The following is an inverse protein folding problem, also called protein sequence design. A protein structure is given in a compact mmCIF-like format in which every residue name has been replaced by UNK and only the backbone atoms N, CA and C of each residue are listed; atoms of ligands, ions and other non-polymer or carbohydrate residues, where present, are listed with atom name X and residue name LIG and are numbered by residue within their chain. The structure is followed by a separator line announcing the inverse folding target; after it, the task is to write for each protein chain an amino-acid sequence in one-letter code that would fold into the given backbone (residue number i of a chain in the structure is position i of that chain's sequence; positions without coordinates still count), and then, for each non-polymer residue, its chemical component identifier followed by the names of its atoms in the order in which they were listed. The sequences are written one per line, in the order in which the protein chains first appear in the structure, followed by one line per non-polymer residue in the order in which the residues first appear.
data_IF_288149268589
#
_entry.id   IF_288149268589
#
_cell.length_a   1.000
_cell.length_b   1.000
_cell.length_c   1.000
_cell.angle_alpha   90.00
_cell.angle_beta   90.00
_cell.angle_gamma   90.00
#
_symmetry.space_group_name_H-M   'P 1'
#
loop_
_entity.id
_entity.type
_entity.pdbx_description
1 polymer ?
#
# COMPACT_ATOMS: atom_id res chain seq x y z
N UNK A 1 -1.45 0.25 59.76
CA UNK A 1 -0.18 0.93 60.84
C UNK A 1 0.50 1.72 60.39
N UNK A 2 0.20 3.00 60.54
CA UNK A 2 1.31 3.84 60.76
C UNK A 2 2.46 4.18 60.45
N UNK A 3 2.41 5.49 59.36
CA UNK A 3 3.09 6.71 59.65
C UNK A 3 4.31 6.76 60.75
N UNK A 4 5.46 6.91 60.39
CA UNK A 4 6.68 6.91 61.71
C UNK A 4 7.81 7.51 60.40
N UNK A 5 8.54 8.63 60.22
CA UNK A 5 8.98 9.76 60.82
C UNK A 5 8.99 10.77 59.80
N UNK A 6 8.43 11.94 59.87
CA UNK A 6 8.39 13.08 59.68
C UNK A 6 9.30 13.39 60.96
N UNK A 7 10.72 13.91 61.32
CA UNK A 7 11.16 14.67 62.38
C UNK A 7 12.84 14.67 61.77
N UNK A 8 13.51 15.22 60.99
CA UNK A 8 14.62 15.78 60.58
C UNK A 8 14.80 17.03 59.93
N UNK A 9 13.48 17.63 60.21
CA UNK A 9 13.11 19.32 60.18
C UNK A 9 13.30 20.02 61.49
N UNK A 10 14.63 19.98 62.39
CA UNK A 10 14.99 21.03 62.80
C UNK A 10 16.51 20.76 63.00
N UNK A 11 16.93 21.96 63.35
CA UNK A 11 18.44 22.05 63.76
C UNK A 11 19.51 21.93 62.66
N UNK A 12 19.32 23.32 61.63
CA UNK A 12 20.31 23.94 61.17
C UNK A 12 20.10 25.35 60.45
N UNK A 13 18.95 25.43 61.52
CA UNK A 13 19.03 27.01 60.63
C UNK A 13 19.58 27.97 61.57
N UNK A 14 21.50 28.01 61.76
CA UNK A 14 21.66 29.06 62.50
C UNK A 14 23.02 29.46 62.17
N UNK A 15 23.15 30.10 61.00
CA UNK A 15 24.22 31.20 61.09
C UNK A 15 24.49 31.61 59.77
N UNK A 16 23.44 32.59 58.86
CA UNK A 16 23.36 33.18 57.78
C UNK A 16 24.10 34.68 58.18
N UNK A 17 25.44 34.68 58.72
CA UNK A 17 26.52 35.34 58.67
C UNK A 17 26.78 36.26 57.02
N UNK A 18 26.26 37.83 57.18
CA UNK A 18 26.61 38.45 55.99
C UNK A 18 28.06 37.78 55.06
N UNK A 19 27.68 37.54 54.37
CA UNK A 19 29.47 37.33 52.74
C UNK A 19 28.55 37.75 51.90
N UNK A 20 29.46 39.33 51.50
CA UNK A 20 29.35 40.06 50.29
C UNK A 20 29.70 39.39 49.21
N UNK A 21 29.10 38.44 48.41
CA UNK A 21 29.45 38.25 47.30
C UNK A 21 29.60 39.47 46.40
N UNK A 22 30.36 39.92 45.72
CA UNK A 22 31.01 40.98 44.79
C UNK A 22 30.49 40.66 43.25
N UNK A 23 29.69 41.03 42.39
CA UNK A 23 28.93 40.94 41.24
C UNK A 23 30.37 40.18 40.06
N UNK A 24 31.31 39.96 40.17
CA UNK A 24 32.39 39.81 39.60
C UNK A 24 32.56 38.26 39.91
N UNK A 25 32.43 37.45 40.98
CA UNK A 25 32.48 36.52 41.59
C UNK A 25 31.36 35.38 40.80
N UNK A 26 30.25 36.33 40.65
CA UNK A 26 28.83 35.18 40.35
C UNK A 26 28.78 35.37 38.66
N UNK A 27 29.54 35.94 38.05
CA UNK A 27 29.84 36.09 36.38
C UNK A 27 30.89 34.82 35.90
N UNK A 28 31.69 34.32 36.96
CA UNK A 28 32.81 32.91 36.38
C UNK A 28 32.08 31.80 36.66
N UNK A 29 30.90 31.90 37.78
CA UNK A 29 30.73 30.71 38.30
C UNK A 29 29.73 30.12 37.21
N UNK A 30 28.94 31.21 36.54
CA UNK A 30 27.74 30.88 35.57
C UNK A 30 27.91 29.97 34.20
N UNK A 31 29.34 30.17 33.29
CA UNK A 31 29.30 29.45 32.52
C UNK A 31 30.04 27.97 32.79
N UNK A 32 30.97 28.16 34.00
CA UNK A 32 31.71 26.91 34.19
C UNK A 32 30.63 25.88 34.82
N UNK A 33 29.34 25.81 35.24
CA UNK A 33 28.45 25.25 35.30
C UNK A 33 27.50 24.58 34.44
N UNK A 34 27.53 25.74 33.44
CA UNK A 34 27.07 25.16 32.38
C UNK A 34 27.54 24.25 31.35
N UNK A 35 28.95 24.08 31.54
CA UNK A 35 29.53 23.07 30.67
C UNK A 35 29.82 21.74 31.58
N UNK A 36 29.64 21.65 32.86
CA UNK A 36 29.55 20.71 33.60
C UNK A 36 28.33 19.68 33.10
N UNK A 37 27.19 20.62 32.90
CA UNK A 37 25.99 20.02 32.86
C UNK A 37 25.62 19.52 31.59
N UNK A 38 26.54 19.84 30.46
CA UNK A 38 27.03 19.58 29.19
C UNK A 38 27.07 18.28 28.48
N UNK A 39 28.07 17.93 29.78
CA UNK A 39 29.46 17.36 29.33
C UNK A 39 28.38 15.73 29.51
N UNK A 40 27.56 15.11 28.05
CA UNK A 40 26.76 13.72 28.47
C UNK A 40 28.13 13.09 28.67
N UNK A 41 28.21 11.77 29.85
CA UNK A 41 29.13 10.98 30.22
C UNK A 41 28.66 9.82 28.78
N UNK A 42 30.25 10.02 27.98
CA UNK A 42 30.34 8.87 27.01
C UNK A 42 30.76 7.75 27.98
N UNK A 43 29.37 6.84 28.55
CA UNK A 43 30.06 5.60 29.18
C UNK A 43 30.25 4.47 28.15
N UNK A 44 31.60 4.02 28.37
CA UNK A 44 32.14 2.94 27.39
C UNK A 44 31.81 1.67 27.96
N UNK A 45 30.31 1.30 28.02
CA UNK A 45 30.23 -0.48 27.90
C UNK A 45 31.38 -1.11 26.91
N UNK A 46 32.54 -1.54 27.54
CA UNK A 46 33.11 -2.37 27.23
C UNK A 46 32.40 -3.39 27.04
N UNK A 47 31.72 -4.27 27.39
CA UNK A 47 30.85 -4.78 27.15
C UNK A 47 30.14 -5.26 25.92
N UNK A 48 29.33 -4.26 26.06
CA UNK A 48 28.49 -3.82 24.47
C UNK A 48 29.02 -3.55 23.41
N UNK A 49 30.58 -2.96 23.67
CA UNK A 49 31.54 -2.82 22.64
C UNK A 49 31.80 -4.02 21.75
N UNK A 50 32.21 -5.34 22.51
CA UNK A 50 32.91 -6.70 22.16
C UNK A 50 31.69 -7.20 21.76
N UNK A 51 30.04 -7.11 22.59
CA UNK A 51 29.22 -8.21 21.69
C UNK A 51 29.04 -7.40 20.58
N UNK A 52 28.74 -6.07 20.03
CA UNK A 52 28.55 -5.27 18.73
C UNK A 52 29.37 -6.01 17.98
N UNK A 53 31.15 -5.73 18.41
CA UNK A 53 31.93 -6.34 17.69
C UNK A 53 31.61 -8.23 17.07
N UNK A 54 31.81 -8.92 18.22
CA UNK A 54 30.81 -10.28 17.67
C UNK A 54 30.00 -10.49 16.77
N UNK A 55 29.10 -9.80 16.39
CA UNK A 55 27.65 -9.62 16.36
C UNK A 55 28.51 -8.63 14.63
N UNK A 56 28.80 -8.11 14.50
CA UNK A 56 29.54 -7.52 13.14
C UNK A 56 30.46 -8.26 12.43
N UNK A 57 31.31 -9.33 13.27
CA UNK A 57 32.36 -10.31 12.66
C UNK A 57 31.57 -11.41 11.99
N UNK A 58 30.35 -11.85 13.12
CA UNK A 58 29.78 -13.40 12.79
C UNK A 58 28.81 -12.72 11.26
N UNK A 59 28.15 -11.42 11.38
CA UNK A 59 27.58 -10.98 10.14
C UNK A 59 27.96 -10.80 8.79
N UNK A 60 29.72 -10.43 8.95
CA UNK A 60 30.42 -9.99 7.96
C UNK A 60 30.90 -11.32 7.39
N UNK A 61 30.80 -12.53 8.32
CA UNK A 61 31.40 -13.71 7.72
C UNK A 61 30.03 -14.60 6.99
N UNK A 62 28.89 -14.43 7.44
CA UNK A 62 27.60 -14.89 7.09
C UNK A 62 27.75 -14.04 5.26
N UNK A 63 27.96 -13.04 5.42
CA UNK A 63 27.40 -12.74 3.89
C UNK A 63 28.27 -13.54 2.56
N UNK A 64 26.97 -13.53 1.45
CA UNK A 64 25.87 -12.68 1.38
C UNK A 64 24.48 -13.32 2.01
N UNK A 65 24.30 -14.58 2.35
CA UNK A 65 23.20 -15.17 3.22
C UNK A 65 23.09 -14.80 4.80
N UNK A 66 22.29 -13.89 5.08
CA UNK A 66 20.74 -14.00 4.63
C UNK A 66 19.85 -12.79 3.83
N UNK A 67 20.99 -11.99 3.80
CA UNK A 67 20.61 -10.84 3.24
C UNK A 67 19.48 -10.55 2.27
N UNK A 68 20.61 -11.73 1.00
CA UNK A 68 19.63 -11.69 -0.50
C UNK A 68 18.68 -12.02 -0.50
N UNK A 69 18.12 -13.05 0.73
CA UNK A 69 17.05 -13.65 0.96
C UNK A 69 15.84 -12.97 1.58
N UNK A 70 16.37 -12.15 2.46
CA UNK A 70 15.51 -11.00 3.67
C UNK A 70 15.01 -9.92 2.13
N UNK A 71 16.07 -9.76 1.42
CA UNK A 71 16.16 -8.67 0.53
C UNK A 71 14.88 -8.69 -0.89
N UNK A 72 15.19 -9.89 -1.23
CA UNK A 72 14.42 -10.55 -2.19
C UNK A 72 13.16 -10.77 -1.57
N UNK A 73 12.75 -11.45 -0.48
CA UNK A 73 11.18 -11.31 0.14
C UNK A 73 10.69 -9.76 0.42
N UNK A 74 11.00 -8.87 0.82
CA UNK A 74 10.76 -7.40 0.66
C UNK A 74 10.49 -7.00 -0.59
N UNK A 75 11.58 -7.50 -1.55
CA UNK A 75 11.14 -6.83 -2.84
C UNK A 75 9.35 -7.49 -3.38
N UNK A 76 9.13 -9.02 -2.94
CA UNK A 76 8.23 -9.36 -3.22
C UNK A 76 6.63 -9.52 -2.48
N UNK A 77 6.73 -9.08 -1.48
CA UNK A 77 6.07 -8.72 -0.47
C UNK A 77 5.07 -7.52 -0.72
N UNK A 78 5.24 -6.78 -1.91
CA UNK A 78 4.19 -5.39 -2.14
C UNK A 78 3.39 -6.01 -2.77
N UNK A 79 4.12 -6.60 -3.96
CA UNK A 79 3.31 -7.28 -5.32
C UNK A 79 2.41 -8.32 -4.96
N UNK A 80 2.66 -9.07 -4.04
CA UNK A 80 1.62 -9.76 -3.36
C UNK A 80 0.41 -9.03 -2.51
N UNK A 81 0.65 -8.34 -1.98
CA UNK A 81 -0.48 -7.26 -1.70
C UNK A 81 -1.05 -6.46 -2.48
N UNK A 82 -0.50 -6.25 -3.66
CA UNK A 82 -1.15 -5.96 -4.49
C UNK A 82 -2.11 -6.92 -5.82
N UNK A 83 -1.53 -7.68 -5.63
CA UNK A 83 -2.29 -8.80 -6.02
C UNK A 83 -3.43 -9.34 -5.27
N UNK A 84 -3.30 -9.19 -3.88
CA UNK A 84 -4.33 -9.62 -2.90
C UNK A 84 -5.53 -8.39 -3.18
N UNK A 85 -5.44 -7.11 -3.58
CA UNK A 85 -6.03 -5.95 -3.48
C UNK A 85 -7.00 -5.76 -4.77
N UNK A 86 -6.07 -5.99 -6.19
CA UNK A 86 -6.41 -6.63 -7.63
C UNK A 86 -7.38 -7.58 -7.83
N UNK A 87 -7.52 -8.87 -6.85
CA UNK A 87 -8.06 -9.75 -6.92
C UNK A 87 -9.94 -9.33 -6.25
N UNK A 88 -9.53 -8.34 -4.80
CA UNK A 88 -10.83 -7.67 -4.08
C UNK A 88 -11.04 -6.92 -4.69
N UNK A 89 -10.55 -5.64 -5.29
CA UNK A 89 -11.33 -4.95 -6.55
C UNK A 89 -12.19 -5.90 -7.45
N UNK A 90 -11.76 -6.85 -8.40
CA UNK A 90 -12.12 -7.55 -8.93
C UNK A 90 -13.36 -8.48 -8.70
N UNK A 91 -13.36 -9.05 -7.70
CA UNK A 91 -14.21 -9.57 -7.06
C UNK A 91 -15.18 -8.83 -6.09
N UNK A 92 -15.34 -7.42 -5.99
CA UNK A 92 -16.11 -6.27 -5.71
C UNK A 92 -17.60 -6.14 -6.35
N UNK A 93 -18.89 -6.53 -6.34
CA UNK A 93 -19.87 -6.59 -6.99
C UNK A 93 -20.36 -4.46 -6.65
N UNK A 94 -20.20 -4.05 -7.15
CA UNK A 94 -20.61 -2.34 -7.31
C UNK A 94 -22.15 -2.22 -7.49
N UNK A 95 -22.79 -0.85 -7.05
CA UNK A 95 -23.51 -0.38 -7.64
C UNK A 95 -24.50 -0.94 -8.61
N UNK A 96 -23.59 -0.82 -9.87
CA UNK A 96 -24.06 -0.61 -11.26
C UNK A 96 -24.43 -2.25 -11.49
N UNK A 97 -24.50 -3.36 -10.83
CA UNK A 97 -24.86 -5.06 -10.73
C UNK A 97 -25.93 -5.03 -10.08
N UNK A 98 -26.44 -4.07 -9.19
CA UNK A 98 -27.83 -4.28 -8.42
C UNK A 98 -28.26 -3.23 -9.13
N UNK A 99 -29.99 -3.40 -9.17
CA UNK A 99 -31.40 -2.40 -9.05
C UNK A 99 -30.66 -1.66 -8.12
N UNK A 100 -30.94 -0.48 -8.69
CA UNK A 100 -31.35 0.98 -7.31
C UNK A 100 -32.75 0.59 -6.60
N UNK A 101 -32.58 0.49 -4.86
CA UNK A 101 -33.47 0.49 -4.13
C UNK A 101 -33.75 -0.73 -3.80
N UNK A 102 -34.07 -1.43 -4.67
CA UNK A 102 -34.19 -2.80 -4.35
C UNK A 102 -33.06 -3.91 -3.64
N UNK A 103 -32.24 -3.34 -4.30
CA UNK A 103 -31.13 -4.75 -3.61
C UNK A 103 -30.99 -5.58 -4.50
N UNK A 104 -31.32 -6.15 -5.83
CA UNK A 104 -32.07 -6.94 -6.38
C UNK A 104 -31.12 -6.93 -6.75
N UNK A 105 -30.21 -8.10 -7.48
CA UNK A 105 -29.45 -8.64 -8.85
C UNK A 105 -29.59 -8.42 -10.20
N UNK A 106 -28.93 -7.85 -10.50
CA UNK A 106 -29.55 -7.91 -12.28
C UNK A 106 -28.70 -8.80 -13.13
N UNK A 107 -28.79 -8.93 -14.57
CA UNK A 107 -28.51 -9.81 -15.26
C UNK A 107 -27.11 -10.02 -15.10
N UNK A 108 -26.18 -8.87 -15.42
CA UNK A 108 -24.82 -9.19 -14.93
C UNK A 108 -24.13 -9.28 -13.59
N UNK A 109 -24.95 -9.02 -12.64
CA UNK A 109 -24.54 -9.21 -11.45
C UNK A 109 -24.58 -10.84 -11.16
N UNK A 110 -25.65 -11.30 -11.94
CA UNK A 110 -25.38 -12.86 -11.77
C UNK A 110 -24.59 -13.87 -12.36
N UNK A 111 -23.85 -13.25 -13.76
CA UNK A 111 -23.16 -13.76 -14.31
C UNK A 111 -21.69 -13.47 -13.75
N UNK A 112 -21.45 -11.93 -13.04
CA UNK A 112 -20.31 -11.90 -12.47
C UNK A 112 -20.15 -12.99 -11.13
N UNK A 113 -21.18 -12.95 -10.31
CA UNK A 113 -21.05 -13.87 -9.39
C UNK A 113 -20.62 -15.65 -9.29
N UNK A 114 -21.30 -15.84 -10.46
CA UNK A 114 -21.24 -16.86 -11.38
C UNK A 114 -19.63 -17.41 -11.42
N UNK A 115 -19.85 -16.33 -12.18
CA UNK A 115 -18.27 -16.14 -12.69
C UNK A 115 -16.84 -16.47 -12.05
N UNK A 116 -17.20 -15.73 -10.87
CA UNK A 116 -16.41 -16.17 -9.62
C UNK A 116 -16.77 -16.94 -8.90
N UNK A 117 -18.07 -18.21 -8.56
CA UNK A 117 -18.17 -19.16 -7.81
C UNK A 117 -17.29 -20.12 -8.71
N UNK A 118 -17.22 -20.40 -10.29
CA UNK A 118 -16.65 -21.53 -11.11
C UNK A 118 -15.32 -21.11 -11.07
N UNK A 119 -15.17 -19.99 -11.92
CA UNK A 119 -13.54 -19.88 -12.39
C UNK A 119 -12.50 -19.05 -11.68
N UNK A 120 -12.87 -18.92 -10.60
CA UNK A 120 -11.97 -18.13 -9.84
C UNK A 120 -11.09 -19.12 -8.65
N UNK A 121 -9.87 -18.98 -8.57
CA UNK A 121 -9.36 -19.77 -7.91
C UNK A 121 -9.74 -19.77 -6.15
N UNK A 122 -9.66 -21.46 -6.16
CA UNK A 122 -10.49 -21.47 -4.63
C UNK A 122 -10.14 -20.67 -3.70
N UNK A 123 -8.75 -20.20 -3.90
CA UNK A 123 -7.99 -19.21 -2.76
C UNK A 123 -8.24 -17.97 -2.59
N UNK A 124 -8.74 -17.49 -3.72
CA UNK A 124 -9.61 -16.49 -4.15
C UNK A 124 -10.35 -16.27 -4.31
N UNK A 125 -11.40 -16.98 -4.02
CA UNK A 125 -13.15 -17.00 -4.22
C UNK A 125 -13.44 -16.94 -2.93
N UNK A 126 -13.92 -15.57 -2.78
CA UNK A 126 -14.77 -14.15 -2.04
C UNK A 126 -15.22 -13.59 -3.08
N UNK A 127 -16.49 -13.10 -2.29
CA UNK A 127 -18.07 -11.94 -3.21
C UNK A 127 -17.49 -11.13 -2.34
N UNK A 128 -17.49 -9.79 -2.59
CA UNK A 128 -17.60 -9.10 -1.87
C UNK A 128 -18.27 -8.16 -2.43
N UNK A 129 -19.57 -7.53 -1.49
CA UNK A 129 -20.48 -6.45 -2.06
C UNK A 129 -20.35 -4.94 -1.48
N UNK A 130 -20.88 -4.45 -2.21
CA UNK A 130 -20.34 -3.10 -1.90
C UNK A 130 -21.77 -2.42 -1.25
N UNK A 131 -21.35 -2.20 0.31
CA UNK A 131 -22.42 -1.29 1.35
C UNK A 131 -22.89 -0.34 0.12
N UNK A 132 -24.65 -0.40 0.33
CA UNK A 132 -25.62 -0.03 0.18
C UNK A 132 -25.88 1.68 0.83
N UNK A 133 -26.86 2.40 0.13
CA UNK A 133 -27.12 3.64 1.12
C UNK A 133 -27.42 3.52 2.30
N UNK A 134 -28.21 2.40 2.76
CA UNK A 134 -28.47 2.20 3.74
C UNK A 134 -28.40 0.71 4.18
N UNK A 135 -28.23 0.62 5.76
CA UNK A 135 -28.03 -1.32 6.24
C UNK A 135 -29.01 -2.30 5.41
N UNK A 136 -30.49 -1.84 5.50
CA UNK A 136 -31.52 -2.09 4.70
C UNK A 136 -31.48 -2.67 3.41
N UNK A 137 -30.70 -1.97 2.54
CA UNK A 137 -29.87 -2.11 1.14
C UNK A 137 -29.12 -3.51 1.14
N UNK A 138 -27.89 -2.77 1.80
CA UNK A 138 -27.01 -3.47 2.09
C UNK A 138 -27.45 -5.16 2.23
N UNK A 139 -28.48 -5.18 3.47
CA UNK A 139 -28.36 -6.62 3.99
C UNK A 139 -29.64 -7.09 2.38
N UNK A 140 -30.32 -6.35 1.75
CA UNK A 140 -30.99 -7.18 0.81
C UNK A 140 -29.78 -7.66 -0.34
N UNK A 141 -28.47 -7.09 -0.54
CA UNK A 141 -28.06 -7.37 -1.64
C UNK A 141 -27.29 -8.27 -0.91
N UNK A 142 -27.07 -8.14 0.37
CA UNK A 142 -25.88 -9.23 0.74
C UNK A 142 -26.72 -10.73 0.69
N UNK A 143 -28.04 -10.62 1.13
CA UNK A 143 -29.48 -11.51 1.07
C UNK A 143 -28.74 -12.85 -0.49
N UNK A 144 -29.84 -11.07 -1.40
CA UNK A 144 -29.28 -12.01 -3.23
C UNK A 144 -28.57 -12.29 -3.37
N UNK A 145 -27.41 -11.87 -2.76
CA UNK A 145 -25.81 -12.99 -3.73
C UNK A 145 -25.99 -14.13 -2.95
N UNK A 146 -26.49 -14.60 -1.66
CA UNK A 146 -26.45 -15.78 -0.73
C UNK A 146 -27.37 -16.26 -1.73
N UNK A 147 -28.66 -16.41 -2.26
CA UNK A 147 -29.47 -16.78 -2.85
C UNK A 147 -29.39 -16.81 -4.13
N UNK A 148 -28.26 -16.46 -4.67
CA UNK A 148 -27.91 -16.70 -6.12
C UNK A 148 -26.38 -17.93 -6.15
N UNK A 149 -25.68 -17.81 -4.84
CA UNK A 149 -24.62 -18.86 -4.73
C UNK A 149 -25.44 -20.18 -4.06
N UNK A 150 -26.81 -20.33 -3.94
CA UNK A 150 -27.28 -21.28 -3.32
C UNK A 150 -27.78 -21.94 -4.29
N UNK A 151 -28.13 -21.06 -5.18
CA UNK A 151 -28.58 -22.23 -6.43
C UNK A 151 -27.62 -22.22 -7.68
N UNK A 152 -26.25 -22.17 -7.40
CA UNK A 152 -25.13 -22.82 -8.41
C UNK A 152 -24.86 -24.05 -7.50
N UNK A 153 -24.08 -25.12 -7.97
CA UNK A 153 -23.72 -25.71 -7.80
C UNK A 153 -22.33 -25.95 -7.66
N UNK A 154 -21.27 -26.05 -7.29
CA UNK A 154 -19.49 -25.70 -7.40
C UNK A 154 -19.11 -26.95 -6.67
N UNK A 155 -18.44 -27.05 -6.88
CA UNK A 155 -17.01 -28.35 -6.57
C UNK A 155 -16.20 -28.03 -5.52
N UNK A 156 -16.38 -28.16 -4.31
CA UNK A 156 -15.70 -27.13 -3.08
C UNK A 156 -16.20 -26.57 -2.08
N UNK A 157 -15.63 -25.88 -1.19
CA UNK A 157 -16.30 -24.74 -0.48
C UNK A 157 -16.87 -23.80 -1.02
N UNK A 158 -18.33 -22.92 -0.51
CA UNK A 158 -18.94 -22.01 -1.25
C UNK A 158 -18.21 -20.38 -1.36
N UNK A 159 -18.23 -19.77 -1.87
CA UNK A 159 -17.39 -18.51 -1.60
C UNK A 159 -18.13 -17.91 -0.38
N UNK A 160 -17.23 -17.14 -0.04
CA UNK A 160 -17.23 -16.51 1.46
C UNK A 160 -17.46 -14.94 0.64
N UNK A 161 -19.30 -14.64 1.43
CA UNK A 161 -19.50 -13.15 1.05
C UNK A 161 -19.26 -11.97 2.17
N UNK A 162 -18.76 -10.87 1.67
CA UNK A 162 -18.21 -10.03 2.42
C UNK A 162 -18.57 -8.69 2.18
N UNK A 163 -18.99 -7.89 3.42
CA UNK A 163 -19.34 -6.30 3.11
C UNK A 163 -18.10 -5.89 2.85
N UNK A 164 -18.52 -4.70 1.86
CA UNK A 164 -16.79 -3.80 1.69
C UNK A 164 -17.19 -2.30 1.44
N UNK A 165 -17.05 -1.15 1.94
CA UNK A 165 -16.93 0.47 1.25
C UNK A 165 -16.22 0.63 0.32
N UNK A 166 -14.99 -0.14 0.50
CA UNK A 166 -13.90 0.25 -0.78
C UNK A 166 -14.86 0.08 -2.13
N UNK A 167 -14.87 1.28 -2.84
CA UNK A 167 -15.15 1.45 -4.82
C UNK A 167 -14.56 0.65 -5.28
N UNK A 168 -14.69 -0.41 -6.40
CA UNK A 168 -13.63 -0.62 -7.10
C UNK A 168 -13.92 0.24 -7.87
N UNK A 169 -12.30 0.69 -8.49
CA UNK A 169 -11.86 1.91 -9.52
C UNK A 169 -12.92 0.98 -11.16
N UNK A 170 -13.76 2.12 -10.89
CA UNK A 170 -14.21 1.80 -12.64
C UNK A 170 -13.95 2.83 -13.19
N UNK A 171 -13.76 2.70 -14.82
CA UNK A 171 -14.23 4.08 -15.33
C UNK A 171 -15.09 4.01 -15.96
N UNK A 172 -16.26 5.05 -16.78
CA UNK A 172 -17.10 4.62 -17.19
C UNK A 172 -16.56 4.34 -18.92
N UNK A 173 -17.33 3.55 -19.34
CA UNK A 173 -17.26 3.40 -20.82
C UNK A 173 -17.16 4.06 -21.99
N UNK A 174 -18.15 5.12 -21.78
CA UNK A 174 -17.50 6.04 -22.98
C UNK A 174 -15.84 7.23 -23.01
N UNK A 175 -15.37 6.65 -22.01
CA UNK A 175 -14.09 7.63 -20.96
C UNK A 175 -13.35 6.33 -22.23
N UNK A 176 -13.33 5.22 -21.71
CA UNK A 176 -12.43 4.19 -22.08
C UNK A 176 -12.59 4.49 -23.52
N UNK A 177 -13.95 4.51 -24.47
CA UNK A 177 -14.13 4.10 -25.43
C UNK A 177 -13.33 6.06 -26.32
N UNK A 178 -13.38 6.88 -25.49
CA UNK A 178 -12.84 8.31 -26.02
C UNK A 178 -11.11 8.06 -26.18
N UNK A 179 -10.60 7.27 -25.33
CA UNK A 179 -9.52 7.06 -24.83
C UNK A 179 -8.71 5.91 -25.70
N UNK A 180 -9.29 5.08 -26.20
CA UNK A 180 -9.14 3.80 -27.00
C UNK A 180 -8.82 4.90 -28.46
N UNK A 181 -9.91 5.43 -28.82
CA UNK A 181 -10.03 6.48 -30.10
C UNK A 181 -8.77 6.80 -30.18
N UNK A 182 -8.50 7.84 -29.44
CA UNK A 182 -7.45 9.37 -29.36
C UNK A 182 -6.10 8.30 -29.56
N UNK A 183 -6.07 7.13 -29.07
CA UNK A 183 -4.48 6.30 -28.61
C UNK A 183 -4.69 5.58 -30.53
N UNK A 184 -5.76 5.60 -30.90
CA UNK A 184 -5.47 4.75 -32.32
C UNK A 184 -5.59 5.79 -33.03
N UNK A 185 -5.79 7.10 -32.78
CA UNK A 185 -5.20 8.33 -34.05
C UNK A 185 -4.18 8.93 -33.78
N UNK A 186 -3.56 8.42 -32.19
CA UNK A 186 -1.86 8.98 -32.10
C UNK A 186 -0.72 7.99 -32.44
N UNK A 187 -1.46 7.11 -32.94
CA UNK A 187 -0.21 5.50 -33.48
C UNK A 187 0.81 6.12 -34.54
N UNK A 188 1.81 6.17 -34.26
CA UNK A 188 1.94 5.99 -35.83
C UNK A 188 1.72 4.73 -36.74
N UNK A 189 1.80 5.53 -38.28
CA UNK A 189 1.43 4.38 -39.28
C UNK A 189 2.06 3.19 -38.97
N UNK A 190 1.46 1.84 -39.07
CA UNK A 190 2.53 0.50 -39.17
C UNK A 190 3.46 0.93 -40.42
N UNK A 191 4.60 0.73 -39.89
CA UNK A 191 6.28 0.44 -40.91
C UNK A 191 6.09 -1.11 -40.70
N UNK A 192 6.02 -1.91 -41.89
CA UNK A 192 7.02 -2.74 -42.28
C UNK A 192 8.41 -2.81 -42.30
N UNK A 193 9.04 -3.99 -41.71
CA UNK A 193 10.06 -3.99 -41.19
C UNK A 193 10.94 -3.57 -43.07
N UNK A 194 11.52 -2.96 -43.26
CA UNK A 194 12.05 -2.44 -44.47
C UNK A 194 13.49 -3.89 -45.18
N UNK A 195 13.36 -4.38 -44.32
CA UNK A 195 14.49 -5.84 -44.46
C UNK A 195 13.39 -7.18 -43.78
N UNK A 196 13.28 -8.40 -44.96
CA UNK A 196 13.30 -9.54 -44.25
C UNK A 196 14.09 -10.17 -44.11
N UNK A 197 14.22 -11.34 -42.92
CA UNK A 197 15.03 -12.22 -42.49
C UNK A 197 16.30 -12.47 -42.97
N UNK A 198 15.55 -12.94 -44.47
CA UNK A 198 16.52 -13.39 -45.41
C UNK A 198 17.81 -12.21 -46.28
N UNK A 199 17.50 -10.76 -45.91
CA UNK A 199 17.76 -9.85 -46.79
C UNK A 199 17.47 -9.18 -47.91
N UNK A 200 16.05 -9.55 -47.96
CA UNK A 200 15.78 -9.44 -49.36
C UNK A 200 14.76 -7.84 -48.94
N UNK A 201 15.02 -6.51 -49.52
CA UNK A 201 14.49 -5.28 -49.46
C UNK A 201 13.05 -5.64 -49.40
N UNK A 202 11.93 -5.15 -48.39
CA UNK A 202 10.30 -5.09 -48.20
C UNK A 202 9.95 -3.71 -48.96
N UNK A 203 8.56 -4.80 -49.86
CA UNK A 203 7.87 -3.42 -50.50
C UNK A 203 7.49 -2.58 -49.68
N UNK A 204 8.04 -1.31 -49.62
CA UNK A 204 7.56 0.22 -49.60
C UNK A 204 7.55 0.92 -49.56
N UNK A 205 6.63 0.54 -51.23
CA UNK A 205 6.59 1.84 -51.97
C UNK A 205 5.22 2.96 -51.48
N UNK A 206 5.78 3.45 -50.93
CA UNK A 206 5.43 5.18 -50.52
C UNK A 206 4.77 5.54 -51.86
N UNK A 207 3.65 5.46 -52.76
CA UNK A 207 2.85 5.96 -53.80
C UNK A 207 2.85 7.25 -53.49
N UNK A 208 3.00 8.45 -53.62
CA UNK A 208 2.89 10.14 -53.33
C UNK A 208 1.90 10.32 -53.91
N UNK A 209 0.72 10.63 -53.49
CA UNK A 209 -0.09 11.19 -54.56
C UNK A 209 0.02 11.98 -55.82
N UNK A 210 0.23 11.84 -56.74
CA UNK A 210 0.32 12.64 -57.99
C UNK A 210 -1.06 13.78 -58.30
N UNK A 211 -1.10 15.02 -58.18
CA UNK A 211 -2.07 15.98 -57.75
C UNK A 211 -1.45 16.29 -59.60
N UNK A 212 -2.95 16.12 -60.55
CA UNK A 212 -2.78 16.61 -61.94
C UNK A 212 -3.73 18.08 -62.01
N UNK A 213 -3.41 18.92 -62.18
CA UNK A 213 -4.18 20.33 -62.66
C UNK A 213 -3.40 20.82 -64.11
N UNK A 214 -3.76 20.15 -65.32
CA UNK A 214 -3.68 20.68 -66.43
C UNK A 214 -4.85 21.36 -66.94
N UNK A 215 -5.17 22.90 -67.22
CA UNK A 215 -6.25 23.92 -67.77
C UNK A 215 -5.63 24.92 -68.55
N UNK A 216 -6.08 25.37 -69.68
CA UNK A 216 -5.50 26.77 -70.01
C UNK A 216 -6.32 27.53 -69.62
#
# INVERSE_FOLDING_TARGET
MKTQFSAKAAVLTQRFGRIGLTRRTVRVLLPLTLIVLGASTASADWHSFWHSFHIKYARNRAWPEPFTEVDAAQTMAPFEVMKHNGWRAHNTIGHDLFRRGDGALLAAGRERIKWIATQAPEQRRAVYVLQGENDQETQARVTSVHDMLQRLHFNGAPPRVMVTHIEPPSAPGPWAEKIHREWLNRLPAPVLPSTTAAGTSGITTASGASGGSSGP
#
